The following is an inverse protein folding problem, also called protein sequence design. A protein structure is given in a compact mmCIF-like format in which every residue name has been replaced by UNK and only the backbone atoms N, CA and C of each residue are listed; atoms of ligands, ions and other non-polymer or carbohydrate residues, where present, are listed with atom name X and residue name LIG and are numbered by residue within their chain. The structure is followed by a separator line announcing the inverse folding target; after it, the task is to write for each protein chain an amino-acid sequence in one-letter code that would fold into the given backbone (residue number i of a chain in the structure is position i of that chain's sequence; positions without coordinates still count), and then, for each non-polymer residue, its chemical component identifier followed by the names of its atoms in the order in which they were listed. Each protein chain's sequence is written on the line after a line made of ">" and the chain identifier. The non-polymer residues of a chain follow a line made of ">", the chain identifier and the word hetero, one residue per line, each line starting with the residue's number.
data_IF_237393463070
#
_entry.id   IF_237393463070
#
_cell.length_a   1.000
_cell.length_b   1.000
_cell.length_c   1.000
_cell.angle_alpha   90.00
_cell.angle_beta   90.00
_cell.angle_gamma   90.00
#
_symmetry.space_group_name_H-M   'P 1'
#
loop_
_entity.id
_entity.type
_entity.pdbx_description
1 polymer ?
#
# COMPACT_ATOMS: atom_id res chain seq x y z
N UNK A 1 -4.16 5.51 -40.10
CA UNK A 1 -3.55 6.07 -39.25
C UNK A 1 -3.92 4.93 -37.94
N UNK A 2 -3.02 4.59 -37.47
CA UNK A 2 -3.25 3.25 -36.33
C UNK A 2 -4.10 3.93 -35.22
N UNK A 3 -5.12 3.16 -35.15
CA UNK A 3 -6.16 3.44 -34.41
C UNK A 3 -5.94 3.21 -32.95
N UNK A 4 -5.72 4.02 -31.78
CA UNK A 4 -5.19 3.62 -30.31
C UNK A 4 -6.08 3.39 -29.75
N UNK A 5 -7.05 3.78 -29.50
CA UNK A 5 -8.56 3.46 -29.00
C UNK A 5 -9.70 2.64 -29.93
N UNK A 6 -9.97 1.25 -28.94
CA UNK A 6 -10.48 0.34 -29.86
C UNK A 6 -11.44 0.07 -28.72
N UNK A 7 -12.69 -1.28 -28.69
CA UNK A 7 -13.44 -2.07 -27.55
C UNK A 7 -11.93 -3.25 -27.11
N UNK A 8 -12.48 -2.65 -25.80
CA UNK A 8 -11.83 -3.19 -24.57
C UNK A 8 -12.55 -5.20 -24.71
N UNK A 9 -10.81 -5.35 -24.69
CA UNK A 9 -11.41 -6.95 -25.28
C UNK A 9 -12.12 -7.13 -26.78
N UNK A 10 -11.86 -6.59 -27.67
CA UNK A 10 -12.71 -6.94 -28.85
C UNK A 10 -13.72 -6.96 -28.58
N UNK A 11 -14.75 -6.42 -27.53
CA UNK A 11 -15.97 -6.62 -27.33
C UNK A 11 -16.66 -5.37 -27.14
N UNK A 12 -17.42 -4.71 -28.48
CA UNK A 12 -18.18 -3.12 -27.95
C UNK A 12 -19.05 -3.38 -27.49
N UNK A 13 -19.84 -4.14 -26.82
CA UNK A 13 -20.88 -4.13 -25.86
C UNK A 13 -20.78 -4.22 -24.00
N UNK A 14 -19.12 -4.32 -24.04
CA UNK A 14 -18.75 -4.00 -22.40
C UNK A 14 -18.29 -2.67 -22.39
N UNK A 15 -18.99 -1.79 -21.04
CA UNK A 15 -18.07 -0.34 -20.67
C UNK A 15 -17.17 -0.31 -20.78
N UNK A 16 -16.42 -0.55 -21.41
CA UNK A 16 -14.64 -0.05 -21.26
C UNK A 16 -14.14 0.00 -22.80
N UNK A 17 -12.89 0.47 -22.42
CA UNK A 17 -11.97 1.03 -23.75
C UNK A 17 -10.86 0.66 -23.95
N UNK A 18 -10.40 0.07 -24.05
CA UNK A 18 -8.78 -0.66 -24.65
C UNK A 18 -7.85 0.75 -24.97
N UNK A 19 -7.33 1.91 -24.13
CA UNK A 19 -6.75 2.92 -24.40
C UNK A 19 -4.48 2.96 -24.18
N UNK A 20 -4.01 3.37 -24.27
CA UNK A 20 -2.75 3.44 -24.13
C UNK A 20 -2.14 3.36 -22.28
N UNK A 21 -3.64 4.02 -22.00
CA UNK A 21 -3.57 4.23 -20.29
C UNK A 21 -4.53 3.18 -19.95
N UNK A 22 -5.23 2.39 -20.16
CA UNK A 22 -5.63 1.28 -19.76
C UNK A 22 -4.84 -0.20 -20.40
N UNK A 23 -4.53 -0.64 -21.38
CA UNK A 23 -4.10 -1.38 -21.87
C UNK A 23 -3.31 -1.78 -22.30
N UNK A 24 -2.23 -0.82 -22.31
CA UNK A 24 -0.57 -0.64 -22.75
C UNK A 24 0.17 -1.67 -22.15
N UNK A 25 1.38 -2.38 -22.80
CA UNK A 25 1.97 -3.32 -21.98
C UNK A 25 2.59 -2.91 -21.04
N UNK A 26 2.85 -1.58 -21.05
CA UNK A 26 3.94 -1.20 -19.56
C UNK A 26 2.53 -0.89 -18.40
N UNK A 27 1.20 -0.48 -18.74
CA UNK A 27 0.50 -0.42 -17.48
C UNK A 27 -0.03 -1.34 -17.26
N UNK A 28 -0.43 -2.71 -17.97
CA UNK A 28 -0.93 -3.83 -17.58
C UNK A 28 0.87 -4.72 -16.90
N UNK A 29 1.54 -4.34 -17.45
CA UNK A 29 3.25 -4.76 -17.02
C UNK A 29 3.29 -4.82 -15.47
N UNK A 30 2.99 -3.09 -15.16
CA UNK A 30 3.51 -2.57 -13.81
C UNK A 30 2.25 -3.26 -13.17
N UNK A 31 1.01 -3.00 -12.93
CA UNK A 31 -0.25 -3.41 -11.95
C UNK A 31 -0.49 -4.65 -12.20
N UNK A 32 0.17 -5.64 -12.81
CA UNK A 32 0.18 -7.09 -13.12
C UNK A 32 0.75 -7.61 -11.77
N UNK A 33 2.08 -7.00 -11.67
CA UNK A 33 3.08 -7.15 -10.69
C UNK A 33 2.86 -6.44 -9.24
N UNK A 34 2.05 -5.41 -9.20
CA UNK A 34 1.64 -4.96 -8.08
C UNK A 34 1.28 -5.81 -6.88
N UNK A 35 1.82 -5.39 -5.43
CA UNK A 35 1.49 -6.45 -4.49
C UNK A 35 -0.12 -6.71 -4.61
N UNK A 36 -1.14 -6.30 -5.15
CA UNK A 36 -2.14 -6.50 -4.72
C UNK A 36 -2.43 -7.90 -5.64
N UNK A 37 -1.90 -7.84 -6.59
CA UNK A 37 -2.42 -8.68 -7.88
C UNK A 37 -1.44 -9.21 -9.03
N UNK A 38 -0.32 -9.68 -7.78
CA UNK A 38 0.89 -10.35 -8.30
C UNK A 38 0.80 -11.83 -8.12
N UNK A 39 0.63 -12.83 -8.96
CA UNK A 39 0.14 -13.89 -8.99
C UNK A 39 1.41 -14.88 -8.05
N UNK A 40 0.75 -15.86 -7.72
CA UNK A 40 1.91 -16.70 -6.32
C UNK A 40 1.88 -16.12 -4.75
N UNK A 41 1.60 -14.75 -4.84
CA UNK A 41 1.46 -14.26 -3.46
C UNK A 41 0.63 -14.91 -2.64
N UNK A 42 0.94 -14.89 -1.89
CA UNK A 42 -0.32 -15.25 -0.19
C UNK A 42 -0.79 -14.11 -0.04
N UNK A 43 -2.19 -14.12 0.85
CA UNK A 43 -3.06 -12.64 1.09
C UNK A 43 -2.26 -11.69 2.01
N UNK A 44 -1.72 -12.60 3.14
CA UNK A 44 -0.45 -12.18 4.27
C UNK A 44 0.74 -11.11 3.51
N UNK A 45 0.97 -12.18 2.57
CA UNK A 45 2.50 -11.20 2.16
C UNK A 45 2.12 -10.05 1.23
N UNK A 46 1.24 -9.68 0.84
CA UNK A 46 0.26 -9.10 -0.11
C UNK A 46 0.10 -7.73 0.63
N UNK A 47 -0.73 -7.83 2.05
CA UNK A 47 -0.92 -6.79 3.41
C UNK A 47 0.25 -6.57 3.48
N UNK A 48 1.18 -7.40 3.93
CA UNK A 48 2.46 -7.30 4.07
C UNK A 48 3.81 -5.97 3.39
N UNK A 49 3.54 -6.51 2.16
CA UNK A 49 4.35 -5.20 1.27
C UNK A 49 3.78 -4.08 1.06
N UNK A 50 2.28 -4.06 1.01
CA UNK A 50 1.20 -3.01 0.88
C UNK A 50 1.50 -1.99 2.27
N UNK A 51 1.01 -2.71 3.42
CA UNK A 51 1.03 -1.68 4.70
C UNK A 51 2.84 -1.23 4.41
N UNK A 52 3.99 -1.56 4.37
CA UNK A 52 5.57 -1.46 4.45
C UNK A 52 5.56 -0.43 3.74
N UNK A 53 4.81 -0.15 2.32
CA UNK A 53 5.03 1.03 1.44
C UNK A 53 4.33 2.24 2.16
N UNK A 54 2.90 1.82 2.68
CA UNK A 54 2.10 2.83 3.25
C UNK A 54 2.01 3.88 4.36
N UNK A 55 2.80 2.44 5.59
CA UNK A 55 3.57 2.94 7.33
C UNK A 55 4.45 3.90 6.52
N UNK A 56 5.41 3.07 5.90
CA UNK A 56 7.13 4.31 5.43
C UNK A 56 6.13 5.85 4.95
N UNK A 57 5.63 6.44 3.90
CA UNK A 57 4.77 7.13 3.46
C UNK A 57 4.37 8.16 4.50
N UNK A 58 3.29 7.35 4.89
CA UNK A 58 2.74 7.99 5.90
C UNK A 58 2.89 9.03 7.10
N UNK A 59 4.03 8.94 7.85
CA UNK A 59 5.02 9.63 9.05
C UNK A 59 5.10 10.95 7.99
N UNK A 60 5.72 10.91 6.66
CA UNK A 60 6.06 12.46 6.40
C UNK A 60 5.04 13.24 6.87
N UNK A 61 3.73 13.56 6.05
CA UNK A 61 2.98 14.73 6.00
C UNK A 61 2.48 14.80 7.59
N UNK A 62 2.63 13.99 8.48
CA UNK A 62 2.25 14.38 9.93
C UNK A 62 3.35 15.07 10.64
N UNK A 63 4.85 14.36 10.51
CA UNK A 63 6.06 15.12 10.63
C UNK A 63 5.92 16.42 10.49
N UNK A 64 5.85 16.73 8.65
CA UNK A 64 6.27 18.09 7.92
C UNK A 64 5.52 18.84 8.03
N UNK A 65 3.96 18.83 7.86
CA UNK A 65 2.72 19.78 7.90
C UNK A 65 2.02 19.34 8.95
N UNK A 66 2.43 18.63 9.95
CA UNK A 66 1.79 18.56 11.90
C UNK A 66 1.47 19.76 12.46
N UNK A 67 0.62 19.95 13.66
CA UNK A 67 0.74 20.75 14.32
C UNK A 67 1.69 21.01 15.33
N UNK A 68 2.71 20.07 15.57
CA UNK A 68 4.10 19.49 16.69
C UNK A 68 4.88 19.92 16.01
N UNK A 69 5.30 20.34 14.38
CA UNK A 69 5.85 20.59 13.08
C UNK A 69 7.43 21.09 13.51
N UNK A 70 6.91 22.57 14.32
CA UNK A 70 7.77 23.14 14.63
C UNK A 70 8.83 22.97 16.80
N UNK A 71 7.89 21.72 17.00
CA UNK A 71 8.73 21.16 18.20
C UNK A 71 9.74 20.23 18.10
N UNK A 72 10.19 20.21 19.32
CA UNK A 72 11.56 18.95 19.26
C UNK A 72 10.85 17.47 19.45
N UNK A 73 9.41 17.95 19.19
CA UNK A 73 8.64 16.16 19.43
C UNK A 73 7.82 15.79 18.19
N UNK A 74 8.01 16.54 16.85
CA UNK A 74 7.24 16.70 15.57
C UNK A 74 7.81 15.42 15.05
N UNK A 75 8.73 14.61 15.16
CA UNK A 75 9.09 13.23 14.67
C UNK A 75 8.23 12.56 15.33
N UNK A 76 8.16 12.21 16.75
CA UNK A 76 7.99 11.15 17.43
C UNK A 76 6.20 11.46 17.63
N UNK A 77 5.23 12.89 17.54
CA UNK A 77 4.53 13.13 16.80
C UNK A 77 3.94 12.93 15.55
N UNK A 78 4.54 12.76 14.35
CA UNK A 78 4.20 12.56 13.63
C UNK A 78 3.68 11.01 13.43
N UNK A 79 4.97 9.98 14.02
CA UNK A 79 4.91 8.75 14.25
C UNK A 79 3.18 8.18 14.64
N UNK A 80 3.63 8.97 15.68
CA UNK A 80 2.27 8.36 17.00
C UNK A 80 1.21 8.66 16.13
N UNK A 81 0.73 9.61 15.41
CA UNK A 81 -0.14 10.01 14.37
C UNK A 81 -0.52 9.01 13.22
N UNK A 82 0.69 9.11 12.26
CA UNK A 82 0.35 7.92 11.51
C UNK A 82 0.21 6.95 12.10
N UNK A 83 0.36 5.95 13.41
CA UNK A 83 0.22 4.70 13.69
C UNK A 83 -1.44 4.84 13.97
N UNK A 84 -2.03 5.91 14.82
CA UNK A 84 -3.37 6.28 15.20
C UNK A 84 -4.59 5.81 13.63
N UNK A 85 -3.63 6.58 12.56
CA UNK A 85 -4.56 6.47 10.89
C UNK A 85 -4.45 5.05 10.95
N UNK A 86 -2.81 4.05 10.77
CA UNK A 86 -3.04 2.77 10.53
C UNK A 86 -4.25 1.66 11.21
N UNK A 87 -4.11 1.88 12.76
CA UNK A 87 -5.25 1.44 13.54
C UNK A 87 -6.62 1.71 12.66
N UNK A 88 -6.98 2.62 12.34
CA UNK A 88 -8.02 3.21 11.68
C UNK A 88 -8.45 2.27 10.37
N UNK A 89 -7.56 2.46 9.30
CA UNK A 89 -7.37 1.93 7.95
C UNK A 89 -7.60 0.25 8.30
N UNK A 90 -7.07 -0.01 9.52
CA UNK A 90 -7.37 -1.42 9.92
C UNK A 90 -7.87 -2.33 10.07
N UNK A 91 -8.96 -0.78 11.08
CA UNK A 91 -10.38 -1.25 11.41
C UNK A 91 -11.15 -1.48 10.28
N UNK A 92 -11.20 -0.17 9.02
CA UNK A 92 -11.88 0.26 8.21
C UNK A 92 -11.83 -1.40 7.39
N UNK A 93 -10.15 -2.24 7.06
CA UNK A 93 -10.25 -3.34 6.31
C UNK A 93 -10.65 -4.53 6.89
N UNK A 94 -10.93 -4.84 8.12
CA UNK A 94 -11.85 -5.80 9.18
C UNK A 94 -13.43 -5.32 9.05
N UNK A 95 -13.54 -4.39 8.95
CA UNK A 95 -15.11 -4.27 9.05
C UNK A 95 -15.54 -4.53 7.32
N UNK A 96 -14.51 -4.02 6.17
CA UNK A 96 -14.84 -4.40 4.83
C UNK A 96 -14.92 -6.19 4.57
N UNK A 97 -14.13 -7.08 5.24
CA UNK A 97 -13.86 -8.06 5.37
C UNK A 97 -15.04 -9.01 5.73
N UNK A 98 -15.32 -8.51 6.66
CA UNK A 98 -16.44 -9.31 7.60
C UNK A 98 -18.01 -8.98 6.10
N UNK A 99 -17.71 -7.91 6.06
CA UNK A 99 -19.21 -7.52 4.90
C UNK A 99 -19.45 -8.22 4.00
N UNK A 100 -18.51 -7.72 3.11
CA UNK A 100 -17.93 -8.22 1.40
C UNK A 100 -18.36 -9.47 0.90
N UNK A 101 -17.50 -10.10 1.73
CA UNK A 101 -17.70 -11.87 1.39
C UNK A 101 -18.09 -12.69 1.76
N UNK A 102 -19.41 -13.10 1.17
CA UNK A 102 -19.68 -14.16 0.99
C UNK A 102 -19.31 -15.62 1.20
N UNK A 103 -19.63 -17.05 1.88
CA UNK A 103 -18.81 -17.77 1.68
C UNK A 103 -18.90 -18.96 0.84
N UNK A 104 -19.21 -18.61 -0.78
CA UNK A 104 -19.51 -19.22 -1.61
C UNK A 104 -18.55 -18.64 -2.82
N UNK A 105 -17.40 -19.36 -3.36
CA UNK A 105 -17.39 -19.63 -4.73
C UNK A 105 -16.27 -18.01 -5.50
N UNK A 106 -15.10 -18.24 -4.59
CA UNK A 106 -14.56 -16.53 -5.04
C UNK A 106 -12.96 -17.34 -5.32
N UNK A 107 -12.97 -17.01 -6.63
CA UNK A 107 -11.86 -17.61 -7.43
C UNK A 107 -10.43 -17.40 -6.96
N UNK A 108 -10.35 -15.82 -6.22
CA UNK A 108 -9.10 -15.60 -5.74
C UNK A 108 -8.97 -15.56 -4.04
N UNK A 109 -8.21 -16.19 -3.75
CA UNK A 109 -7.54 -16.53 -2.34
C UNK A 109 -7.99 -15.47 -1.47
N UNK A 110 -7.58 -14.01 -2.07
CA UNK A 110 -7.86 -12.60 -1.74
C UNK A 110 -9.10 -12.38 -1.52
N UNK A 111 -10.17 -12.98 -1.75
CA UNK A 111 -11.30 -12.69 -1.87
C UNK A 111 -12.28 -13.35 -0.83
N UNK A 112 -11.85 -14.01 -0.30
CA UNK A 112 -12.37 -14.90 1.21
C UNK A 112 -12.22 -14.14 2.47
N UNK A 113 -13.42 -14.47 3.22
CA UNK A 113 -13.19 -13.96 4.67
C UNK A 113 -11.63 -14.09 5.30
N UNK A 114 -11.35 -15.29 5.50
CA UNK A 114 -9.80 -15.71 5.65
C UNK A 114 -9.28 -15.10 5.14
N UNK A 115 -8.57 -15.11 3.88
CA UNK A 115 -7.50 -14.42 2.78
C UNK A 115 -7.97 -12.86 3.21
N UNK A 116 -9.08 -12.42 3.44
CA UNK A 116 -8.69 -10.93 3.66
C UNK A 116 -8.45 -10.40 5.61
N UNK A 117 -8.41 -11.21 6.42
CA UNK A 117 -8.08 -11.34 7.69
C UNK A 117 -7.06 -11.99 7.82
N UNK A 118 -6.54 -12.45 6.76
CA UNK A 118 -4.81 -12.52 6.52
C UNK A 118 -4.32 -11.19 6.11
N UNK A 119 -4.70 -11.11 5.22
CA UNK A 119 -4.59 -9.27 4.65
C UNK A 119 -4.60 -8.30 5.44
N UNK A 120 -5.53 -7.87 6.33
CA UNK A 120 -5.63 -6.99 7.30
C UNK A 120 -4.72 -7.45 8.72
N UNK A 121 -3.94 -8.41 8.60
CA UNK A 121 -3.07 -8.64 9.90
C UNK A 121 -1.43 -8.79 9.15
N UNK A 122 -1.35 -9.07 7.58
CA UNK A 122 -0.39 -8.00 7.20
C UNK A 122 -0.22 -6.67 6.50
N UNK A 123 -1.07 -6.39 6.47
CA UNK A 123 -1.46 -4.87 6.81
C UNK A 123 -0.93 -3.88 7.92
N UNK A 124 -1.27 -4.21 9.01
CA UNK A 124 -1.09 -4.11 9.75
C UNK A 124 0.07 -4.07 10.62
N UNK A 125 0.72 -4.72 10.52
CA UNK A 125 2.15 -5.69 10.81
C UNK A 125 2.84 -4.59 9.95
N UNK A 126 2.66 -4.47 8.47
CA UNK A 126 3.78 -3.99 7.52
C UNK A 126 3.48 -2.24 7.80
N UNK A 127 2.47 -2.15 8.16
CA UNK A 127 2.22 -0.50 8.38
C UNK A 127 2.51 0.02 9.45
N UNK A 128 2.78 -0.56 10.88
CA UNK A 128 3.44 -0.33 12.30
C UNK A 128 4.93 -0.50 11.44
N UNK A 129 5.60 -1.37 11.19
CA UNK A 129 6.67 -1.54 10.42
C UNK A 129 7.30 -0.51 9.84
N UNK A 130 6.61 -0.51 8.47
CA UNK A 130 7.36 0.87 7.96
C UNK A 130 6.93 1.65 8.49
N UNK A 131 6.38 2.41 9.35
CA UNK A 131 5.87 3.62 10.22
C UNK A 131 7.42 3.69 11.15
N UNK A 132 7.79 2.47 11.78
CA UNK A 132 8.86 2.48 12.36
C UNK A 132 9.73 2.50 12.12
N UNK A 133 10.57 2.37 11.18
CA UNK A 133 11.19 2.38 10.43
C UNK A 133 12.05 3.77 9.29
N UNK A 134 10.39 4.48 8.97
CA UNK A 134 10.79 5.82 8.61
C UNK A 134 11.50 6.61 9.79
N UNK A 135 10.52 6.55 10.95
CA UNK A 135 10.62 7.00 11.75
C UNK A 135 12.45 6.77 12.31
N UNK A 136 12.67 5.27 12.21
CA UNK A 136 13.96 5.82 12.69
C UNK A 136 15.04 5.76 11.64
N UNK A 137 15.08 6.06 10.24
CA UNK A 137 15.73 6.70 9.06
C UNK A 137 15.81 7.95 9.53
N UNK A 138 14.54 8.79 9.80
CA UNK A 138 14.68 10.01 10.23
C UNK A 138 15.46 10.89 11.36
N UNK A 139 15.13 9.82 12.65
CA UNK A 139 15.95 10.05 13.67
C UNK A 139 17.56 10.12 14.09
N UNK A 140 17.86 9.09 12.83
CA UNK A 140 19.01 8.45 12.95
C UNK A 140 19.89 9.72 11.29
N UNK A 141 19.36 10.72 10.63
CA UNK A 141 19.89 10.80 9.25
C UNK A 141 21.17 11.57 9.89
N UNK A 142 21.68 11.81 10.74
CA UNK A 142 23.37 12.37 10.85
C UNK A 142 23.85 11.66 10.97
N UNK A 143 23.93 10.49 11.22
CA UNK A 143 24.25 8.67 11.12
C UNK A 143 24.61 8.77 9.92
N UNK A 144 23.41 7.81 9.00
CA UNK A 144 23.38 7.77 7.88
C UNK A 144 24.05 8.81 6.87
N UNK A 145 24.01 10.08 6.96
CA UNK A 145 25.16 11.18 6.05
C UNK A 145 26.83 10.99 6.49
N UNK A 146 27.05 10.55 7.33
CA UNK A 146 28.54 10.63 7.95
C UNK A 146 28.87 9.22 7.54
N UNK A 147 28.04 7.94 7.97
CA UNK A 147 27.70 6.63 7.27
C UNK A 147 28.22 6.78 6.03
N UNK A 148 27.23 7.78 4.61
CA UNK A 148 27.22 7.25 3.76
C UNK A 148 28.20 7.93 2.70
N UNK A 149 28.89 9.63 3.50
CA UNK A 149 30.17 9.71 3.02
C UNK A 149 31.28 9.21 3.23
N UNK A 150 31.58 7.90 4.67
CA UNK A 150 32.80 7.41 4.58
C UNK A 150 32.72 5.87 3.53
N UNK A 151 32.09 6.23 2.96
CA UNK A 151 31.76 4.98 1.67
C UNK A 151 32.34 4.74 0.63
N UNK A 152 32.33 6.59 0.53
CA UNK A 152 32.89 7.46 -0.57
C UNK A 152 34.26 7.97 -0.32
#
# INVERSE_FOLDING_TARGET
>A
MPEFVRPYNNDPFVGNLSTPISTSSITKGLLSNLPAYRRGLSPLLRGLEIGMAHGYFLVGPFDKLGPLRNTDVALLSGFLSAVGLIIILTTCLSMYGNVSFDKDDSKDLLQTTEGWGQFTAGFLVGAVGGAGFAYLLLANIPVLQSAGLSLF
#
